data_IF_331268994778
#
_entry.id   IF_331268994778
#
_cell.length_a   1.000
_cell.length_b   1.000
_cell.length_c   1.000
_cell.angle_alpha   90.00
_cell.angle_beta   90.00
_cell.angle_gamma   90.00
#
_symmetry.space_group_name_H-M   'P 1'
#
loop_
_entity.id
_entity.type
_entity.pdbx_description
1 polymer ?
#
# COMPACT_ATOMS: atom_id res chain seq x y z
N UNK A 1 -21.25 28.21 3.82
CA UNK A 1 -20.92 26.68 4.07
C UNK A 1 -19.60 26.62 3.18
N UNK A 2 -18.46 26.18 4.08
CA UNK A 2 -17.27 26.03 4.12
C UNK A 2 -16.87 24.60 3.48
N UNK A 3 -16.41 24.28 2.82
CA UNK A 3 -16.70 22.53 1.62
C UNK A 3 -15.04 22.63 2.16
N UNK A 4 -14.66 21.87 2.81
CA UNK A 4 -13.61 20.99 3.08
C UNK A 4 -13.24 20.49 2.09
N UNK A 5 -11.41 19.99 0.98
CA UNK A 5 -11.34 19.63 -0.15
C UNK A 5 -10.72 18.16 0.88
N UNK A 6 -10.93 17.03 -0.11
CA UNK A 6 -10.10 15.93 0.72
C UNK A 6 -10.27 15.51 1.95
N UNK A 7 -11.55 15.77 2.81
CA UNK A 7 -11.75 15.12 3.81
C UNK A 7 -11.45 13.45 4.70
N UNK A 8 -10.71 12.99 4.65
CA UNK A 8 -10.46 12.35 5.33
C UNK A 8 -11.12 11.37 6.34
N UNK A 9 -11.20 12.03 7.31
CA UNK A 9 -12.10 11.82 8.54
C UNK A 9 -12.87 10.93 8.26
N UNK A 10 -14.05 11.55 7.49
CA UNK A 10 -15.55 10.25 7.03
C UNK A 10 -14.76 9.29 6.65
N UNK A 11 -13.82 8.77 5.88
CA UNK A 11 -13.17 7.30 5.95
C UNK A 11 -12.68 6.75 6.68
N UNK A 12 -12.05 7.70 7.81
CA UNK A 12 -11.20 6.90 8.81
C UNK A 12 -12.82 6.49 10.30
N UNK A 13 -13.76 7.30 10.15
CA UNK A 13 -14.58 7.22 10.91
C UNK A 13 -15.71 6.05 10.53
N UNK A 14 -15.85 5.89 9.51
CA UNK A 14 -16.86 4.77 8.88
C UNK A 14 -16.08 3.11 9.08
N UNK A 15 -15.10 3.11 9.50
CA UNK A 15 -13.38 1.71 9.55
C UNK A 15 -13.23 2.04 10.81
N UNK A 16 -13.37 2.67 11.67
CA UNK A 16 -12.33 3.25 12.84
C UNK A 16 -12.02 2.27 13.66
N UNK A 17 -13.01 1.54 14.00
CA UNK A 17 -12.70 0.18 15.00
C UNK A 17 -11.79 -1.04 14.83
N UNK A 18 -12.19 -1.17 13.27
CA UNK A 18 -11.18 -2.12 12.11
C UNK A 18 -10.06 -1.67 11.94
N UNK A 19 -9.59 -0.30 11.94
CA UNK A 19 -8.45 0.22 11.71
C UNK A 19 -7.85 0.39 12.64
N UNK A 20 -7.98 0.94 13.75
CA UNK A 20 -7.36 1.21 15.38
C UNK A 20 -6.96 -0.52 15.80
N UNK A 21 -8.25 -1.42 15.91
CA UNK A 21 -7.86 -2.88 15.79
C UNK A 21 -7.07 -3.79 15.47
N UNK A 22 -6.53 -3.35 13.99
CA UNK A 22 -4.98 -4.01 13.30
C UNK A 22 -4.52 -3.09 13.39
N UNK A 23 -4.28 -1.71 13.73
CA UNK A 23 -3.14 -1.10 14.18
C UNK A 23 -2.32 -1.41 15.32
N UNK A 24 -3.16 -1.96 16.21
CA UNK A 24 -3.67 -2.74 17.80
C UNK A 24 -2.35 -3.42 17.56
N UNK A 25 -2.60 -4.50 16.92
CA UNK A 25 -2.47 -6.13 16.60
C UNK A 25 -1.03 -5.61 15.91
N UNK A 26 -0.73 -5.08 15.11
CA UNK A 26 0.79 -5.05 14.48
C UNK A 26 1.44 -4.42 15.50
N UNK A 27 0.98 -3.56 15.41
CA UNK A 27 2.07 -2.94 17.47
C UNK A 27 2.39 -3.42 17.98
N UNK A 28 1.35 -4.54 18.62
CA UNK A 28 1.79 -5.78 19.66
C UNK A 28 2.97 -7.01 19.04
N UNK A 29 2.76 -7.47 17.70
CA UNK A 29 3.52 -7.88 17.00
C UNK A 29 4.81 -7.85 17.47
N UNK A 30 5.28 -6.52 17.28
CA UNK A 30 6.69 -6.21 17.31
C UNK A 30 7.62 -6.32 15.70
N UNK A 31 6.38 -6.96 14.79
CA UNK A 31 6.81 -7.16 13.09
C UNK A 31 6.34 -6.22 12.38
N UNK A 32 7.48 -5.24 11.98
CA UNK A 32 6.49 -3.59 10.80
C UNK A 32 7.11 -3.58 9.60
N UNK A 33 8.11 -4.57 9.55
CA UNK A 33 8.87 -4.14 8.06
C UNK A 33 9.01 -5.79 7.58
N UNK A 34 8.34 -5.84 6.19
CA UNK A 34 8.33 -7.11 5.44
C UNK A 34 7.33 -8.23 6.73
N UNK A 35 6.38 -7.45 6.92
CA UNK A 35 5.83 -8.82 7.92
C UNK A 35 4.71 -9.61 6.97
N UNK A 36 3.31 -9.79 7.65
CA UNK A 36 2.53 -10.50 7.36
C UNK A 36 1.44 -9.84 6.54
N UNK A 37 1.70 -8.81 7.11
CA UNK A 37 0.71 -7.72 6.19
C UNK A 37 0.79 -7.40 5.11
N UNK A 38 1.99 -7.18 4.47
CA UNK A 38 2.42 -7.04 3.64
C UNK A 38 2.14 -8.28 2.40
N UNK A 39 2.69 -9.29 2.68
CA UNK A 39 2.66 -10.61 2.19
C UNK A 39 1.26 -10.75 1.82
N UNK A 40 0.22 -10.83 3.01
CA UNK A 40 -1.16 -10.47 2.45
C UNK A 40 -1.53 -9.94 1.80
N UNK A 41 -1.41 -8.73 2.10
CA UNK A 41 -1.76 -7.04 0.90
C UNK A 41 -0.89 -7.72 -0.93
N UNK A 42 -0.12 -7.99 -0.73
CA UNK A 42 0.68 -8.25 -2.14
C UNK A 42 -0.58 -9.23 -3.17
N UNK A 43 -0.37 -10.36 -1.93
CA UNK A 43 -1.68 -11.47 -2.62
C UNK A 43 -2.90 -10.91 -2.87
N UNK A 44 -3.37 -10.25 -2.09
CA UNK A 44 -4.62 -9.87 -2.56
C UNK A 44 -5.20 -9.04 -3.61
N UNK A 45 -3.86 -7.93 -3.83
CA UNK A 45 -3.60 -7.06 -4.34
C UNK A 45 -3.45 -7.10 -5.55
N UNK A 46 -2.92 -8.62 -6.34
CA UNK A 46 -2.72 -9.19 -6.91
C UNK A 46 -4.07 -9.67 -7.61
N UNK A 47 -4.46 -10.45 -6.83
CA UNK A 47 -5.49 -10.93 -7.40
C UNK A 47 -6.89 -9.72 -7.83
N UNK A 48 -6.90 -8.80 -7.17
CA UNK A 48 -7.75 -7.70 -7.13
C UNK A 48 -7.33 -7.08 -8.28
N UNK A 49 -6.21 -7.17 -8.80
CA UNK A 49 -5.41 -6.16 -10.49
C UNK A 49 -6.02 -7.45 -11.56
N UNK A 50 -5.84 -8.64 -11.30
CA UNK A 50 -6.37 -9.56 -12.33
C UNK A 50 -4.44 -10.53 -12.45
N UNK A 51 -3.32 -9.15 -12.06
CA UNK A 51 -1.97 -9.80 -11.90
C UNK A 51 -1.83 -11.03 -11.30
N UNK A 52 -0.73 -11.68 -11.78
CA UNK A 52 -0.26 -13.08 -11.34
C UNK A 52 1.24 -12.63 -9.81
N UNK A 53 1.35 -11.06 -9.95
CA UNK A 53 2.29 -11.04 -9.21
C UNK A 53 1.91 -9.48 -8.15
N UNK A 54 2.28 -9.28 -7.31
CA UNK A 54 2.41 -7.28 -6.76
C UNK A 54 3.97 -7.67 -5.70
N UNK A 55 3.99 -6.48 -6.06
CA UNK A 55 5.42 -6.13 -5.06
C UNK A 55 4.99 -4.74 -4.19
N UNK A 56 5.01 -4.92 -2.96
CA UNK A 56 4.63 -3.57 -1.84
C UNK A 56 6.19 -2.75 -2.09
N UNK A 57 6.38 -1.33 -2.64
CA UNK A 57 7.07 -0.69 -2.17
C UNK A 57 6.43 0.55 -1.75
N UNK A 58 7.95 1.40 -1.37
CA UNK A 58 8.01 2.65 -0.67
C UNK A 58 7.18 4.10 -1.18
N UNK A 59 6.78 3.84 -2.34
CA UNK A 59 5.98 5.02 -3.46
C UNK A 59 5.79 4.80 -4.99
N UNK A 60 5.15 5.14 -5.21
CA UNK A 60 4.86 5.17 -6.57
C UNK A 60 5.52 5.24 -7.79
N UNK A 61 6.75 6.43 -7.22
CA UNK A 61 7.84 6.83 -8.16
C UNK A 61 8.45 5.68 -7.68
N UNK A 62 9.18 5.09 -7.02
CA UNK A 62 9.78 3.99 -6.83
C UNK A 62 9.51 3.02 -7.49
N UNK A 63 8.40 2.38 -7.54
CA UNK A 63 7.22 1.34 -8.48
C UNK A 63 8.00 1.85 -9.87
N UNK A 64 7.72 2.95 -10.39
CA UNK A 64 8.07 3.13 -11.70
C UNK A 64 9.08 3.11 -12.11
N UNK A 65 10.06 3.65 -11.21
CA UNK A 65 12.22 3.78 -11.07
C UNK A 65 12.09 2.51 -11.10
N UNK A 66 11.77 1.50 -10.71
CA UNK A 66 12.45 0.44 -10.21
C UNK A 66 11.58 -0.83 -11.54
N UNK A 67 10.65 -0.27 -12.05
CA UNK A 67 10.41 -0.74 -13.37
C UNK A 67 10.71 -0.79 -14.37
N UNK A 68 11.31 1.07 -14.63
CA UNK A 68 12.16 1.18 -15.75
C UNK A 68 13.71 0.44 -15.73
N UNK A 69 13.89 0.41 -14.52
CA UNK A 69 15.44 -0.04 -14.40
C UNK A 69 15.29 -1.77 -14.52
N UNK A 70 14.57 -2.22 -14.34
CA UNK A 70 14.44 -3.44 -14.78
C UNK A 70 13.62 -4.03 -16.07
N UNK A 71 13.42 -3.74 -16.38
CA UNK A 71 13.22 -3.35 -18.50
C UNK A 71 14.46 -3.24 -19.17
N UNK A 72 15.39 -2.29 -18.49
CA UNK A 72 17.00 -2.12 -18.73
C UNK A 72 16.89 -0.54 -19.91
N UNK A 73 15.54 -0.01 -19.35
CA UNK A 73 15.41 1.32 -19.96
C UNK A 73 16.81 2.19 -19.76
N UNK A 74 16.82 3.30 -21.10
CA UNK A 74 18.31 4.04 -20.79
C UNK A 74 18.15 5.04 -21.46
N UNK A 75 19.32 5.83 -21.53
CA UNK A 75 19.64 6.97 -22.20
C UNK A 75 19.42 6.90 -23.86
N UNK A 76 18.52 7.07 -24.45
CA UNK A 76 18.54 7.13 -26.02
C UNK A 76 17.20 5.71 -26.36
N UNK A 77 16.60 5.18 -24.87
CA UNK A 77 15.03 4.56 -25.38
C UNK A 77 14.40 5.96 -25.33
#
# INVERSE_FOLDING_TARGET
MEIECNRLDRGFELHKEEFEKKALEVLNSGWYVLGKELDLFEKEFARYNGSKYCIGVASGLDALKIAVRLLGIGKGD
#
